data_IF_745590219091
#
_entry.id   IF_745590219091
#
_cell.length_a   1.000
_cell.length_b   1.000
_cell.length_c   1.000
_cell.angle_alpha   90.00
_cell.angle_beta   90.00
_cell.angle_gamma   90.00
#
_symmetry.space_group_name_H-M   'P 1'
#
loop_
_entity.id
_entity.type
_entity.pdbx_description
1 polymer ?
#
# COMPACT_ATOMS: atom_id res chain seq x y z
N UNK A 1 5.94 -32.13 -19.63
CA UNK A 1 5.97 -31.16 -18.93
C UNK A 1 4.97 -31.66 -17.44
N UNK A 2 3.82 -32.62 -17.66
CA UNK A 2 3.56 -32.87 -16.27
C UNK A 2 4.54 -33.32 -15.22
N UNK A 3 5.44 -34.58 -15.69
CA UNK A 3 5.89 -35.23 -14.98
C UNK A 3 7.38 -34.20 -14.45
N UNK A 4 7.55 -33.47 -14.89
CA UNK A 4 8.21 -31.96 -14.74
C UNK A 4 8.12 -31.36 -13.03
N UNK A 5 7.17 -30.90 -13.45
CA UNK A 5 6.43 -30.19 -12.42
C UNK A 5 5.82 -30.78 -11.26
N UNK A 6 5.66 -32.25 -11.54
CA UNK A 6 5.39 -33.31 -10.14
C UNK A 6 6.64 -33.27 -10.20
N UNK A 7 7.90 -33.59 -10.25
CA UNK A 7 9.24 -33.84 -9.44
C UNK A 7 9.69 -32.43 -8.47
N UNK A 8 9.51 -30.89 -9.42
CA UNK A 8 10.11 -30.08 -9.22
C UNK A 8 8.96 -29.52 -7.91
N UNK A 9 7.48 -29.65 -7.17
CA UNK A 9 6.49 -29.80 -6.68
C UNK A 9 7.13 -30.38 -4.93
N UNK A 10 7.70 -31.78 -5.63
CA UNK A 10 7.75 -32.92 -4.54
C UNK A 10 9.30 -32.23 -3.96
N UNK A 11 9.92 -31.99 -4.90
CA UNK A 11 11.42 -31.39 -4.29
C UNK A 11 11.51 -30.05 -3.48
N UNK A 12 10.33 -29.53 -4.00
CA UNK A 12 10.43 -28.19 -3.03
C UNK A 12 9.48 -28.37 -1.76
N UNK A 13 8.67 -28.87 -1.40
CA UNK A 13 8.11 -29.53 -0.42
C UNK A 13 9.34 -30.42 0.44
N UNK A 14 9.60 -31.60 -0.10
CA UNK A 14 10.69 -32.12 0.90
C UNK A 14 11.75 -31.34 1.81
N UNK A 15 12.45 -30.02 1.05
CA UNK A 15 13.48 -29.47 2.12
C UNK A 15 13.14 -28.51 2.74
N UNK A 16 13.53 -29.03 4.19
CA UNK A 16 13.29 -28.17 5.43
C UNK A 16 13.95 -26.65 5.07
N UNK A 17 14.74 -26.13 4.47
CA UNK A 17 14.57 -24.67 4.33
C UNK A 17 13.28 -24.20 3.91
N UNK A 18 12.42 -24.80 3.04
CA UNK A 18 11.04 -24.07 2.64
C UNK A 18 10.34 -24.03 3.20
N UNK A 19 9.81 -25.45 3.95
CA UNK A 19 8.91 -25.69 5.75
C UNK A 19 9.21 -24.32 6.48
N UNK A 20 10.67 -24.33 6.45
CA UNK A 20 10.95 -23.31 7.45
C UNK A 20 10.46 -22.00 7.14
N UNK A 21 10.86 -21.74 5.64
CA UNK A 21 10.00 -20.06 5.17
C UNK A 21 8.56 -20.29 5.11
N UNK A 22 7.67 -21.77 5.20
CA UNK A 22 6.28 -21.07 5.15
C UNK A 22 6.01 -21.30 6.53
N UNK A 23 6.76 -21.68 7.57
CA UNK A 23 6.27 -21.62 8.77
C UNK A 23 6.75 -19.94 9.28
N UNK A 24 7.63 -19.27 8.95
CA UNK A 24 8.15 -18.34 8.90
C UNK A 24 7.04 -17.02 8.70
N UNK A 25 6.14 -17.66 7.35
CA UNK A 25 5.02 -17.03 6.41
C UNK A 25 3.77 -17.07 7.63
N UNK A 26 3.76 -18.18 7.72
CA UNK A 26 2.67 -18.36 8.68
C UNK A 26 2.34 -17.08 10.25
N UNK A 27 3.49 -17.28 10.91
CA UNK A 27 4.35 -16.49 11.88
C UNK A 27 4.16 -15.15 11.81
N UNK A 28 4.33 -14.73 10.81
CA UNK A 28 4.31 -13.65 10.22
C UNK A 28 3.12 -13.17 10.44
N UNK A 29 1.78 -14.16 9.76
CA UNK A 29 0.33 -13.68 9.75
C UNK A 29 -0.64 -13.89 10.98
N UNK A 30 0.19 -14.68 11.55
CA UNK A 30 -0.05 -14.52 13.10
C UNK A 30 0.10 -13.45 13.54
N UNK A 31 0.89 -12.81 13.63
CA UNK A 31 2.02 -11.95 14.09
C UNK A 31 1.21 -10.44 13.37
N UNK A 32 0.57 -10.33 12.11
CA UNK A 32 -0.02 -9.27 11.62
C UNK A 32 -1.60 -8.97 12.08
N UNK A 33 -2.03 -10.20 12.58
CA UNK A 33 -3.27 -10.28 12.83
C UNK A 33 -3.47 -10.01 14.54
N UNK A 34 -2.22 -10.35 15.12
CA UNK A 34 -1.89 -9.99 16.61
C UNK A 34 -1.69 -8.34 17.01
N UNK A 35 -1.58 -8.01 16.05
CA UNK A 35 -0.70 -6.70 15.92
C UNK A 35 -2.18 -5.78 15.32
N UNK A 36 -2.84 -6.21 14.39
CA UNK A 36 -4.12 -5.62 13.93
C UNK A 36 -4.95 -5.68 15.16
N UNK A 37 -5.58 -6.37 16.51
CA UNK A 37 -5.77 -6.75 17.30
C UNK A 37 -5.47 -5.50 18.39
N UNK A 38 -4.48 -5.64 19.05
CA UNK A 38 -3.90 -4.75 19.64
C UNK A 38 -3.84 -2.92 18.72
N UNK A 39 -4.15 -2.71 18.00
CA UNK A 39 -4.13 -1.39 16.96
C UNK A 39 -5.75 -1.62 17.20
N UNK A 40 -6.68 -2.39 17.24
CA UNK A 40 -8.34 -2.74 16.91
C UNK A 40 -8.77 -2.11 18.79
N UNK A 41 -7.85 -2.28 20.03
CA UNK A 41 -8.00 -2.28 21.32
C UNK A 41 -7.79 -1.07 21.73
N UNK A 42 -6.72 -0.36 20.84
CA UNK A 42 -6.07 1.32 21.45
C UNK A 42 -6.52 1.84 20.27
N UNK A 43 -7.40 1.57 19.08
CA UNK A 43 -8.14 2.72 17.90
C UNK A 43 -8.44 4.03 18.70
N UNK A 44 -9.72 4.01 19.62
CA UNK A 44 -10.29 4.97 20.39
C UNK A 44 -9.84 6.27 21.05
N UNK A 45 -8.93 5.30 22.09
CA UNK A 45 -7.97 5.89 23.03
C UNK A 45 -7.03 6.87 21.99
N UNK A 46 -6.51 6.24 21.15
CA UNK A 46 -5.32 6.78 20.00
C UNK A 46 -5.96 8.39 19.41
N UNK A 47 -7.35 7.81 18.66
CA UNK A 47 -7.90 8.68 17.72
C UNK A 47 -8.75 9.79 18.91
N UNK A 48 -8.89 9.90 20.02
CA UNK A 48 -9.45 10.84 20.77
C UNK A 48 -7.99 11.75 20.85
N UNK A 49 -6.87 11.13 21.25
CA UNK A 49 -5.72 11.79 21.52
C UNK A 49 -5.21 12.50 20.20
N UNK A 50 -5.10 11.81 19.19
CA UNK A 50 -4.59 12.59 18.04
C UNK A 50 -5.23 13.52 17.66
N UNK A 51 -6.45 13.97 17.74
CA UNK A 51 -7.62 14.93 17.76
C UNK A 51 -7.44 16.10 18.57
N UNK A 52 -7.22 15.63 19.54
CA UNK A 52 -7.30 16.82 20.77
C UNK A 52 -5.75 17.06 21.07
N UNK A 53 -4.83 16.42 20.35
CA UNK A 53 -3.41 16.82 19.89
C UNK A 53 -3.48 18.30 18.88
N UNK A 54 -4.42 18.27 17.75
CA UNK A 54 -4.79 19.14 16.65
C UNK A 54 -5.38 20.11 17.00
N UNK A 55 -6.03 19.67 18.01
CA UNK A 55 -7.20 20.99 18.28
C UNK A 55 -6.30 22.15 19.47
N UNK A 56 -5.42 21.05 19.87
CA UNK A 56 -4.20 22.23 21.10
C UNK A 56 -3.00 23.14 20.21
N UNK A 57 -2.83 22.23 19.27
CA UNK A 57 -1.60 22.74 17.76
C UNK A 57 -2.67 23.94 17.63
N UNK A 58 -3.67 23.82 17.24
CA UNK A 58 -3.88 24.74 16.56
C UNK A 58 -4.56 25.92 17.51
N UNK A 59 -5.50 25.54 18.68
CA UNK A 59 -5.73 26.90 19.57
C UNK A 59 -4.33 27.74 19.62
N UNK A 60 -2.72 27.05 19.93
CA UNK A 60 -2.09 27.41 19.96
C UNK A 60 -0.94 28.53 18.90
N UNK A 61 -1.44 28.12 17.54
CA UNK A 61 -0.90 28.67 16.41
C UNK A 61 -2.17 29.70 16.06
N UNK A 62 -3.25 29.46 16.57
CA UNK A 62 -4.61 30.69 16.59
C UNK A 62 -3.77 31.82 17.36
N UNK A 63 -3.52 31.60 18.57
CA UNK A 63 -3.09 32.43 19.42
C UNK A 63 -2.38 33.44 19.31
N UNK A 64 -0.88 32.82 18.68
CA UNK A 64 0.15 33.43 18.20
C UNK A 64 -0.64 34.52 17.12
N UNK A 65 -0.97 33.68 15.43
CA UNK A 65 -1.41 34.85 14.83
C UNK A 65 -2.42 35.54 15.39
N UNK A 66 -3.26 35.83 16.43
CA UNK A 66 -4.15 36.84 16.85
C UNK A 66 -3.25 37.90 17.59
N UNK A 67 -2.09 37.30 18.34
CA UNK A 67 -1.21 38.31 18.66
C UNK A 67 -0.74 39.33 17.70
N UNK A 68 -0.06 38.52 16.47
CA UNK A 68 0.35 39.01 15.47
C UNK A 68 -0.68 39.80 14.77
N UNK A 69 -1.50 39.65 14.48
CA UNK A 69 -2.67 40.45 14.11
C UNK A 69 -2.84 42.11 14.99
N UNK A 70 -3.05 41.59 15.87
CA UNK A 70 -3.06 42.63 16.83
C UNK A 70 -1.60 43.77 16.79
N UNK A 71 -0.63 42.70 17.20
CA UNK A 71 0.80 44.22 16.56
C UNK A 71 0.32 45.03 15.04
N UNK A 72 -0.38 44.08 14.00
CA UNK A 72 -0.58 45.11 12.86
C UNK A 72 -1.66 45.95 12.89
N UNK A 73 -2.75 45.67 13.78
CA UNK A 73 -3.92 47.04 14.03
C UNK A 73 -3.25 48.29 15.28
N UNK A 74 -1.60 48.43 16.01
CA UNK A 74 -1.47 49.49 16.14
C UNK A 74 -0.96 50.09 15.48
N UNK A 75 -0.42 49.83 14.03
CA UNK A 75 0.38 50.79 13.10
C UNK A 75 -0.65 51.50 12.35
N UNK A 76 0.24 52.43 11.41
CA UNK A 76 -0.42 53.45 11.30
C UNK A 76 -1.18 52.97 9.71
N UNK A 77 -1.84 53.60 8.54
CA UNK A 77 -2.24 53.39 7.43
C UNK A 77 -1.23 53.17 6.50
N UNK A 78 -0.52 53.65 6.46
CA UNK A 78 0.95 53.63 5.18
C UNK A 78 1.57 52.21 5.79
N UNK A 79 2.33 52.25 6.78
CA UNK A 79 2.37 50.68 7.48
C UNK A 79 1.19 49.73 7.29
N UNK A 80 0.10 49.50 7.12
CA UNK A 80 -0.43 48.81 7.33
C UNK A 80 -0.24 48.43 5.59
N UNK A 81 -0.81 49.14 4.39
CA UNK A 81 -0.64 49.24 3.30
C UNK A 81 0.81 48.44 2.55
N UNK A 82 1.75 48.60 3.30
CA UNK A 82 3.28 47.65 3.37
C UNK A 82 2.75 46.22 3.03
N UNK A 83 2.17 46.03 4.40
CA UNK A 83 1.76 44.95 4.94
C UNK A 83 0.57 44.26 4.42
N UNK A 84 -0.21 44.70 3.65
CA UNK A 84 -1.26 44.19 3.58
C UNK A 84 -1.87 43.36 3.25
N UNK A 85 -0.94 42.33 2.10
CA UNK A 85 -1.42 41.06 1.56
C UNK A 85 -0.79 40.18 2.46
N UNK A 86 0.29 40.53 3.51
CA UNK A 86 0.74 39.31 4.84
C UNK A 86 -0.52 39.39 6.07
N UNK A 87 -1.11 40.59 6.06
CA UNK A 87 -2.26 40.95 7.08
C UNK A 87 -3.68 40.21 6.31
N UNK A 88 -3.89 39.82 5.27
CA UNK A 88 -5.04 38.97 4.27
C UNK A 88 -4.51 37.50 4.82
N UNK A 89 -3.52 37.33 4.52
CA UNK A 89 -2.69 35.88 4.83
C UNK A 89 -2.86 35.36 6.30
N UNK A 90 -3.10 36.22 7.03
CA UNK A 90 -3.03 36.06 8.41
C UNK A 90 -4.44 35.73 9.07
N UNK A 91 -5.23 36.42 8.46
CA UNK A 91 -6.71 36.61 9.00
C UNK A 91 -7.12 35.24 8.05
N UNK A 92 -7.04 34.83 6.99
CA UNK A 92 -7.37 33.55 6.37
C UNK A 92 -6.96 32.64 7.32
N UNK A 93 -5.36 32.18 7.57
CA UNK A 93 -5.00 31.38 8.57
C UNK A 93 -5.82 31.32 10.06
N UNK A 94 -5.99 32.51 10.24
CA UNK A 94 -6.72 32.53 11.70
C UNK A 94 -8.63 31.90 11.32
N UNK A 95 -8.61 32.23 9.95
CA UNK A 95 -10.37 31.77 9.77
C UNK A 95 -10.27 30.07 10.02
N UNK A 96 -9.64 29.89 9.14
CA UNK A 96 -8.84 28.23 8.78
C UNK A 96 -8.93 27.63 10.48
N UNK A 97 -8.05 27.88 11.20
CA UNK A 97 -7.71 27.58 12.37
C UNK A 97 -8.90 27.34 13.79
N UNK A 98 -9.43 28.52 13.36
CA UNK A 98 -11.23 28.74 14.40
C UNK A 98 -11.41 27.51 13.93
N UNK A 99 -11.50 26.90 12.65
CA UNK A 99 -12.73 26.04 12.35
C UNK A 99 -11.76 24.71 12.72
N UNK A 100 -10.65 25.06 12.18
CA UNK A 100 -9.98 23.12 12.48
C UNK A 100 -9.32 22.81 14.58
N UNK A 101 -9.54 24.01 14.94
CA UNK A 101 -9.62 24.09 16.22
C UNK A 101 -10.85 23.50 17.12
N UNK A 102 -11.84 24.00 16.84
CA UNK A 102 -13.32 23.92 17.05
C UNK A 102 -13.61 21.90 16.33
N UNK A 103 -13.64 21.96 15.04
CA UNK A 103 -14.27 20.73 14.78
C UNK A 103 -13.67 19.49 15.41
N UNK A 104 -12.23 19.65 15.50
CA UNK A 104 -10.99 18.44 15.49
C UNK A 104 -11.64 18.01 17.38
N UNK A 105 -11.54 19.55 17.91
CA UNK A 105 -12.20 19.11 19.26
C UNK A 105 -13.78 18.36 19.13
N UNK A 106 -14.33 18.71 18.42
CA UNK A 106 -15.64 18.04 18.36
C UNK A 106 -15.65 16.39 17.95
N UNK A 107 -14.59 16.13 17.01
CA UNK A 107 -14.43 14.84 16.55
C UNK A 107 -14.00 14.01 17.79
N UNK A 108 -12.70 14.61 18.73
CA UNK A 108 -12.52 13.93 19.73
C UNK A 108 -13.69 13.57 20.72
N UNK A 109 -14.60 14.47 21.07
CA UNK A 109 -15.22 14.56 22.25
C UNK A 109 -16.51 13.38 21.77
N UNK A 110 -16.90 13.57 20.37
CA UNK A 110 -17.74 12.60 19.56
C UNK A 110 -17.39 11.16 19.76
N UNK A 111 -16.31 10.73 19.34
CA UNK A 111 -15.49 9.28 19.62
C UNK A 111 -15.54 8.93 21.03
N UNK A 112 -15.47 9.86 22.05
CA UNK A 112 -15.80 8.86 23.65
C UNK A 112 -17.11 8.57 23.27
N UNK A 113 -18.48 8.42 22.53
CA UNK A 113 -19.65 8.34 22.71
C UNK A 113 -20.07 7.44 21.13
N UNK A 114 -18.90 7.18 20.61
CA UNK A 114 -19.30 6.06 19.11
C UNK A 114 -20.28 5.31 18.65
N UNK A 115 -20.45 4.56 20.05
CA UNK A 115 -21.45 3.22 20.21
C UNK A 115 -23.01 3.83 19.79
N UNK A 116 -23.16 4.94 19.61
CA UNK A 116 -24.65 5.45 19.28
C UNK A 116 -24.77 5.45 17.56
N UNK A 117 -25.40 4.95 16.93
CA UNK A 117 -25.91 5.27 15.45
C UNK A 117 -25.54 7.00 15.48
N UNK A 118 -26.37 7.89 16.22
CA UNK A 118 -26.55 9.36 16.31
C UNK A 118 -25.56 10.10 16.58
N UNK A 119 -24.35 9.61 17.50
CA UNK A 119 -23.27 9.89 17.13
C UNK A 119 -22.04 9.71 16.18
N UNK A 120 -22.10 8.86 15.26
CA UNK A 120 -21.64 8.28 14.33
C UNK A 120 -21.76 9.07 13.14
N UNK A 121 -23.30 9.50 13.00
CA UNK A 121 -23.75 10.58 11.91
C UNK A 121 -23.28 11.82 12.44
N UNK A 122 -23.07 12.49 13.64
CA UNK A 122 -22.89 13.10 13.97
C UNK A 122 -20.93 13.38 13.88
N UNK A 123 -20.34 12.39 13.93
CA UNK A 123 -18.99 11.89 13.49
C UNK A 123 -19.00 12.40 12.19
N UNK A 124 -19.25 11.57 11.86
CA UNK A 124 -19.60 11.58 10.03
C UNK A 124 -19.21 13.72 9.85
N UNK A 125 -20.58 14.15 10.09
CA UNK A 125 -20.28 15.57 9.89
C UNK A 125 -19.14 16.04 10.25
N UNK A 126 -18.94 16.28 11.53
CA UNK A 126 -17.50 16.72 11.91
C UNK A 126 -16.20 16.41 11.02
N UNK A 127 -15.98 15.11 10.56
CA UNK A 127 -15.35 14.63 9.49
C UNK A 127 -15.28 15.66 7.99
N UNK A 128 -16.80 15.61 7.50
CA UNK A 128 -16.86 16.37 6.16
C UNK A 128 -16.78 18.08 6.79
N UNK A 129 -16.94 18.80 7.75
CA UNK A 129 -16.46 20.31 7.87
C UNK A 129 -15.02 19.99 8.03
N UNK A 130 -14.47 19.32 8.65
CA UNK A 130 -12.81 19.31 8.94
C UNK A 130 -12.23 19.70 7.17
N UNK A 131 -12.66 18.40 6.54
CA UNK A 131 -11.66 18.42 5.05
C UNK A 131 -12.26 19.58 4.05
N UNK A 132 -13.85 19.64 4.22
CA UNK A 132 -14.03 20.48 3.77
C UNK A 132 -13.28 22.66 4.20
N UNK A 133 -13.51 22.42 5.61
CA UNK A 133 -12.19 23.87 5.60
C UNK A 133 -11.08 23.49 5.46
N UNK A 134 -10.68 22.39 5.00
CA UNK A 134 -9.09 21.96 4.50
C UNK A 134 -8.92 22.85 2.71
N UNK A 135 -9.92 21.85 2.10
CA UNK A 135 -10.48 22.64 0.66
C UNK A 135 -10.44 23.57 0.28
N UNK A 136 -10.97 24.47 1.14
CA UNK A 136 -11.68 26.10 0.91
C UNK A 136 -10.55 26.89 1.37
N UNK A 137 -9.82 26.83 2.72
CA UNK A 137 -8.66 27.27 2.76
C UNK A 137 -7.32 27.22 1.91
N UNK A 138 -7.53 25.80 1.03
CA UNK A 138 -6.38 26.19 0.34
C UNK A 138 -6.78 26.70 -1.08
N UNK A 139 -7.95 26.62 -1.23
CA UNK A 139 -8.30 27.46 -3.25
C UNK A 139 -8.49 29.11 -2.75
N UNK A 140 -8.31 29.05 -1.38
CA UNK A 140 -8.18 30.37 -1.08
C UNK A 140 -7.06 31.15 -0.76
N UNK A 141 -5.70 30.17 -0.65
CA UNK A 141 -4.13 30.52 -0.32
C UNK A 141 -4.20 31.04 0.93
N UNK A 142 -5.55 30.38 1.94
CA UNK A 142 -4.50 30.89 3.43
C UNK A 142 -3.59 29.58 3.52
N UNK A 143 -3.68 28.25 3.46
CA UNK A 143 -3.06 27.13 2.85
C UNK A 143 -2.15 27.11 2.09
N UNK A 144 -0.98 26.28 2.11
CA UNK A 144 -0.35 25.70 1.31
C UNK A 144 0.30 24.61 1.19
N UNK A 145 0.75 23.90 0.17
CA UNK A 145 1.84 22.51 -0.01
C UNK A 145 2.30 22.03 1.11
N UNK A 146 3.22 23.42 1.70
CA UNK A 146 4.07 22.84 2.43
C UNK A 146 3.56 22.65 3.84
N UNK A 147 2.28 23.62 4.35
CA UNK A 147 1.46 23.55 5.78
C UNK A 147 0.81 22.33 5.68
N UNK A 148 0.31 21.65 4.64
CA UNK A 148 -0.70 20.37 4.38
C UNK A 148 0.89 18.76 4.79
N UNK A 149 1.82 19.38 3.65
CA UNK A 149 2.98 18.70 3.88
C UNK A 149 3.63 18.42 5.53
N UNK A 150 3.91 19.54 6.41
CA UNK A 150 3.87 19.49 7.65
C UNK A 150 3.35 18.51 8.45
N UNK A 151 1.50 18.44 8.24
CA UNK A 151 0.87 17.66 8.82
C UNK A 151 1.03 16.44 8.08
N UNK A 152 1.94 15.56 7.27
CA UNK A 152 1.79 14.54 6.42
C UNK A 152 0.12 14.28 5.79
N UNK A 153 -0.52 15.45 5.26
CA UNK A 153 -1.64 15.03 4.19
C UNK A 153 -1.32 16.38 2.67
N UNK A 154 -2.21 15.66 1.76
CA UNK A 154 -1.69 16.71 1.01
C UNK A 154 -3.69 17.00 0.67
N UNK A 155 -4.00 17.98 -0.36
CA UNK A 155 -4.89 18.39 -1.20
C UNK A 155 -5.75 17.18 -1.70
N UNK A 156 -5.46 16.35 -2.01
CA UNK A 156 -6.06 15.05 -2.74
C UNK A 156 -6.60 14.41 -2.03
N UNK A 157 -5.26 13.88 -0.68
CA UNK A 157 -6.17 12.97 0.15
C UNK A 157 -7.47 13.49 0.94
N UNK A 158 -7.62 15.22 1.08
CA UNK A 158 -8.29 16.23 1.71
C UNK A 158 -9.47 15.63 1.09
N UNK A 159 -9.62 15.88 -0.30
CA UNK A 159 -10.73 15.44 -1.02
C UNK A 159 -11.69 14.07 -1.41
N UNK A 160 -10.28 13.58 -1.13
CA UNK A 160 -10.81 11.84 -1.06
C UNK A 160 -11.70 11.78 -0.07
N UNK A 161 -11.42 12.12 1.57
CA UNK A 161 -11.93 12.15 2.31
C UNK A 161 -13.14 13.08 2.93
N UNK A 162 -13.16 14.70 1.62
CA UNK A 162 -14.35 14.34 2.24
C UNK A 162 -15.46 13.79 1.22
N UNK A 163 -15.52 13.14 0.10
CA UNK A 163 -16.17 12.45 -0.91
C UNK A 163 -16.74 11.45 -0.30
N UNK A 164 -15.98 10.95 0.11
CA UNK A 164 -16.04 9.69 1.40
C UNK A 164 -16.97 10.11 2.52
N UNK A 165 -17.06 11.30 3.28
CA UNK A 165 -17.84 11.43 3.95
C UNK A 165 -19.37 12.03 3.50
N UNK A 166 -19.33 12.99 2.44
CA UNK A 166 -20.20 12.98 1.52
C UNK A 166 -21.11 12.04 1.31
N UNK A 167 -20.44 10.87 0.38
CA UNK A 167 -21.20 9.70 0.33
C UNK A 167 -21.99 8.92 1.17
N UNK A 168 -21.44 9.15 2.47
CA UNK A 168 -21.66 8.20 3.54
C UNK A 168 -22.86 9.06 4.11
N UNK A 169 -22.89 10.04 4.36
CA UNK A 169 -24.32 11.08 4.65
C UNK A 169 -25.36 10.94 3.88
N UNK A 170 -25.63 10.88 2.42
CA UNK A 170 -26.03 11.11 1.33
C UNK A 170 -26.63 9.79 1.13
N UNK A 171 -26.46 8.70 1.40
CA UNK A 171 -26.70 7.37 1.78
C UNK A 171 -26.99 6.96 3.08
N UNK A 172 -27.03 7.53 4.02
CA UNK A 172 -27.16 7.04 5.31
C UNK A 172 -26.63 6.07 5.87
N UNK A 173 -25.40 5.40 5.19
CA UNK A 173 -24.42 4.82 5.84
C UNK A 173 -23.85 4.86 7.27
N UNK A 174 -23.36 4.29 8.19
CA UNK A 174 -23.11 4.25 9.51
C UNK A 174 -21.67 4.24 9.15
N UNK A 175 -20.77 5.42 9.43
CA UNK A 175 -19.24 4.92 9.59
C UNK A 175 -18.56 3.81 10.46
N UNK A 176 -17.83 2.98 9.89
CA UNK A 176 -16.99 1.96 11.01
C UNK A 176 -16.19 2.98 11.27
N UNK A 177 -16.33 3.10 12.70
CA UNK A 177 -15.27 4.07 13.61
C UNK A 177 -14.07 3.19 13.49
N UNK A 178 -14.09 1.89 13.39
CA UNK A 178 -12.61 1.58 13.67
C UNK A 178 -12.05 1.00 12.53
N UNK A 179 -11.48 1.19 12.26
CA UNK A 179 -10.73 0.90 10.45
C UNK A 179 -9.66 -0.50 11.20
N UNK A 180 -9.37 -0.95 11.95
CA UNK A 180 -8.62 -2.17 12.73
C UNK A 180 -9.60 -3.48 12.90
N UNK A 181 -10.73 -3.15 12.83
CA UNK A 181 -11.69 -4.32 13.75
C UNK A 181 -11.79 -5.40 13.01
N UNK A 182 -10.77 -6.73 12.87
CA UNK A 182 -10.15 -7.54 12.96
C UNK A 182 -11.37 -9.00 12.08
N UNK A 183 -12.25 -8.22 11.60
CA UNK A 183 -13.34 -9.43 10.87
C UNK A 183 -12.66 -10.47 9.44
N UNK A 184 -13.33 -11.13 9.21
CA UNK A 184 -12.81 -11.74 8.12
C UNK A 184 -12.29 -10.98 6.95
N UNK A 185 -13.43 -10.25 6.06
CA UNK A 185 -13.20 -8.89 4.75
C UNK A 185 -11.98 -8.27 5.25
N UNK A 186 -12.35 -7.39 6.52
CA UNK A 186 -11.31 -6.46 7.30
C UNK A 186 -9.94 -6.91 7.35
N UNK A 187 -9.81 -8.10 7.35
CA UNK A 187 -7.99 -9.15 7.94
C UNK A 187 -7.76 -9.17 6.46
N UNK A 188 -8.08 -9.39 5.80
CA UNK A 188 -7.61 -9.27 4.09
C UNK A 188 -7.29 -8.00 3.66
N UNK A 189 -7.96 -6.95 3.72
CA UNK A 189 -7.53 -5.76 3.47
C UNK A 189 -6.43 -4.77 4.48
N UNK A 190 -6.56 -5.72 5.32
CA UNK A 190 -5.33 -4.76 6.55
C UNK A 190 -4.31 -5.89 6.12
N UNK A 191 -4.21 -7.01 5.66
CA UNK A 191 -3.19 -7.77 5.41
C UNK A 191 -2.28 -6.77 4.11
N UNK A 192 -2.90 -6.37 3.30
CA UNK A 192 -3.00 -5.47 2.45
C UNK A 192 -2.11 -4.02 2.20
N UNK A 193 -2.43 -3.66 3.78
CA UNK A 193 -2.12 -2.42 4.33
C UNK A 193 -0.64 -2.55 4.47
N UNK A 194 0.24 -1.19 4.59
CA UNK A 194 1.34 -1.00 4.94
C UNK A 194 2.58 -1.75 3.93
N UNK A 195 3.57 -2.36 5.12
CA UNK A 195 4.90 -2.43 4.71
C UNK A 195 4.31 -4.34 4.39
N UNK A 196 3.17 -4.89 5.07
CA UNK A 196 2.94 -6.37 5.12
C UNK A 196 3.04 -6.93 3.62
N UNK A 197 2.56 -6.80 2.23
CA UNK A 197 2.77 -6.72 1.27
C UNK A 197 4.66 -6.93 0.88
N UNK A 198 5.33 -5.86 1.35
CA UNK A 198 6.56 -6.10 0.80
C UNK A 198 7.31 -7.08 1.25
N UNK A 199 7.34 -7.41 2.72
CA UNK A 199 7.24 -8.67 3.36
C UNK A 199 6.93 -9.93 2.94
N UNK A 200 5.61 -10.07 2.40
CA UNK A 200 5.45 -11.40 1.30
C UNK A 200 6.26 -11.48 0.06
N UNK A 201 6.77 -10.18 -0.75
CA UNK A 201 7.11 -10.13 -1.79
C UNK A 201 8.48 -11.14 -1.41
N UNK A 202 9.59 -10.29 0.09
CA UNK A 202 10.75 -10.97 -0.12
C UNK A 202 10.51 -12.67 0.27
N UNK A 203 9.35 -12.87 1.26
CA UNK A 203 9.44 -14.59 1.50
C UNK A 203 9.14 -15.08 -0.26
N UNK A 204 8.14 -14.60 -1.10
CA UNK A 204 8.32 -14.37 -2.56
C UNK A 204 9.57 -14.61 -3.25
N UNK A 205 10.18 -14.18 -3.20
CA UNK A 205 11.51 -13.96 -3.69
C UNK A 205 12.66 -14.97 -3.42
N UNK A 206 12.66 -15.18 -1.84
CA UNK A 206 13.79 -16.61 -1.40
C UNK A 206 13.33 -17.60 -2.08
N UNK A 207 11.44 -17.75 -1.39
CA UNK A 207 10.98 -19.39 -2.47
C UNK A 207 11.44 -19.45 -3.69
N UNK A 208 11.05 -18.50 -4.58
CA UNK A 208 11.28 -18.19 -6.08
C UNK A 208 12.58 -18.81 -6.25
N UNK A 209 14.19 -18.03 -5.47
CA UNK A 209 14.87 -18.33 -5.32
C UNK A 209 15.15 -20.14 -5.74
N UNK A 210 14.75 -20.74 -4.09
CA UNK A 210 15.39 -21.98 -4.21
C UNK A 210 14.49 -22.75 -5.13
N UNK A 211 13.85 -22.48 -6.02
CA UNK A 211 13.58 -23.27 -7.32
C UNK A 211 14.73 -23.11 -8.36
N UNK A 212 14.61 -21.91 -8.81
CA UNK A 212 15.61 -21.71 -9.67
C UNK A 212 17.23 -21.88 -9.53
N UNK A 213 17.98 -21.90 -8.11
CA UNK A 213 19.26 -21.99 -8.04
C UNK A 213 19.49 -23.72 -7.52
N UNK A 214 18.24 -24.23 -6.99
CA UNK A 214 18.50 -25.46 -6.38
C UNK A 214 19.60 -26.75 -7.63
N UNK A 215 19.37 -26.41 -8.69
CA UNK A 215 20.39 -27.33 -9.53
C UNK A 215 22.19 -26.95 -9.51
N UNK A 216 22.27 -25.57 -9.53
CA UNK A 216 23.16 -25.11 -9.39
C UNK A 216 24.29 -25.24 -8.33
N UNK A 217 22.89 -24.73 -7.10
CA UNK A 217 23.85 -24.87 -5.70
C UNK A 217 24.30 -26.40 -5.34
N UNK A 218 23.29 -27.46 -5.76
CA UNK A 218 23.61 -29.35 -5.77
C UNK A 218 24.47 -29.63 -6.44
N UNK A 219 25.42 -29.21 -7.45
CA UNK A 219 26.36 -29.24 -8.48
C UNK A 219 25.15 -29.98 -9.62
N UNK A 220 23.50 -30.43 -9.36
CA UNK A 220 23.33 -31.35 -10.23
C UNK A 220 22.79 -30.84 -11.76
N UNK A 221 23.06 -29.29 -11.70
CA UNK A 221 22.72 -28.63 -13.09
C UNK A 221 23.18 -29.32 -14.60
N UNK A 222 24.33 -30.22 -14.25
CA UNK A 222 24.95 -31.15 -15.27
C UNK A 222 23.27 -32.50 -15.84
N UNK A 223 23.28 -32.94 -14.21
CA UNK A 223 22.32 -33.95 -14.88
C UNK A 223 20.86 -33.50 -15.13
N UNK A 224 20.80 -32.03 -15.07
CA UNK A 224 19.53 -31.72 -16.00
C UNK A 224 19.98 -31.28 -17.36
N UNK A 225 21.29 -31.16 -17.48
CA UNK A 225 21.38 -31.13 -19.21
C UNK A 225 21.31 -32.01 -19.75
N UNK A 226 21.43 -33.46 -19.03
CA UNK A 226 21.79 -34.57 -19.91
C UNK A 226 20.01 -35.63 -19.75
N UNK A 227 19.16 -34.52 -18.82
CA UNK A 227 17.76 -35.36 -19.18
C UNK A 227 16.92 -35.52 -20.46
N UNK A 228 16.55 -36.14 -20.98
CA UNK A 228 15.83 -36.42 -22.25
C UNK A 228 14.79 -35.56 -22.93
N UNK A 229 14.79 -34.24 -22.02
CA UNK A 229 13.90 -33.60 -22.29
C UNK A 229 14.35 -32.38 -22.82
N UNK A 230 13.52 -31.50 -23.56
CA UNK A 230 14.26 -30.34 -24.13
C UNK A 230 14.27 -29.34 -22.97
N UNK A 231 15.44 -28.20 -23.11
CA UNK A 231 15.92 -27.27 -22.15
C UNK A 231 14.64 -26.58 -22.21
N UNK A 232 14.09 -25.91 -23.31
CA UNK A 232 12.74 -25.00 -23.66
C UNK A 232 11.65 -25.90 -22.13
N UNK A 233 11.34 -27.15 -22.36
CA UNK A 233 10.52 -27.57 -21.94
C UNK A 233 10.60 -27.89 -20.03
N UNK A 234 12.16 -27.99 -19.92
CA UNK A 234 12.69 -27.77 -18.10
C UNK A 234 12.42 -26.69 -17.50
N UNK A 235 12.36 -25.15 -18.90
CA UNK A 235 12.58 -23.91 -17.92
C UNK A 235 11.21 -23.69 -17.67
N UNK A 236 10.30 -24.30 -19.31
CA UNK A 236 8.76 -23.88 -18.39
C UNK A 236 8.42 -24.57 -17.64
N UNK A 237 8.91 -25.53 -17.54
CA UNK A 237 8.01 -26.80 -16.06
C UNK A 237 8.54 -25.84 -14.80
N UNK A 238 9.93 -25.58 -14.80
CA UNK A 238 10.58 -24.96 -13.61
C UNK A 238 9.32 -23.35 -13.64
N UNK A 239 8.95 -22.67 -14.51
CA UNK A 239 8.60 -20.94 -14.38
C UNK A 239 6.66 -21.89 -13.74
N UNK A 240 6.16 -22.46 -14.23
CA UNK A 240 5.04 -22.82 -14.06
C UNK A 240 4.53 -23.69 -12.54
N UNK A 241 6.26 -24.00 -12.30
CA UNK A 241 6.07 -24.75 -11.24
C UNK A 241 6.39 -24.05 -9.93
N UNK A 242 7.05 -23.15 -9.68
CA UNK A 242 7.67 -21.37 -8.93
C UNK A 242 6.21 -21.22 -8.54
N UNK A 243 5.08 -20.84 -9.92
CA UNK A 243 3.93 -19.96 -9.74
C UNK A 243 2.70 -20.50 -9.08
N UNK A 244 2.83 -22.08 -9.49
CA UNK A 244 1.56 -23.11 -8.82
C UNK A 244 2.30 -23.20 -7.49
N UNK A 245 3.48 -23.17 -6.63
CA UNK A 245 3.92 -23.18 -5.19
C UNK A 245 3.36 -21.95 -4.92
N UNK A 246 3.62 -20.91 -5.61
CA UNK A 246 3.22 -19.32 -4.84
C UNK A 246 2.04 -18.81 -4.78
N UNK A 247 1.33 -19.03 -5.77
CA UNK A 247 0.08 -19.03 -5.51
C UNK A 247 -0.71 -19.99 -4.80
N UNK A 248 -0.74 -21.09 -4.84
CA UNK A 248 -1.24 -21.92 -3.82
C UNK A 248 -0.37 -21.65 -2.49
N UNK A 249 0.27 -21.41 -1.76
CA UNK A 249 0.74 -20.79 -0.38
C UNK A 249 -0.26 -19.56 -0.01
N UNK A 250 -0.09 -18.57 -1.04
CA UNK A 250 -1.39 -17.67 -1.15
C UNK A 250 -2.17 -17.82 -0.70
N UNK A 251 -3.07 -18.28 -1.37
CA UNK A 251 -4.32 -18.87 -1.30
C UNK A 251 -4.83 -19.24 0.12
N UNK A 252 -3.72 -20.45 0.65
CA UNK A 252 -3.99 -20.89 1.65
C UNK A 252 -3.64 -19.49 2.83
N UNK A 253 -2.55 -19.24 2.66
CA UNK A 253 -2.59 -17.89 3.83
C UNK A 253 -3.71 -16.64 3.92
N UNK A 254 -4.17 -16.38 2.70
CA UNK A 254 -5.18 -15.85 2.61
C UNK A 254 -6.74 -16.40 2.82
N UNK A 255 -7.07 -17.80 3.27
CA UNK A 255 -7.29 -18.55 3.34
C UNK A 255 -7.79 -18.61 4.97
N UNK A 256 -6.40 -18.76 5.37
CA UNK A 256 -6.28 -18.91 7.16
C UNK A 256 -6.79 -17.45 7.54
N UNK A 257 -6.20 -16.42 7.05
CA UNK A 257 -6.51 -15.00 7.98
C UNK A 257 -8.18 -14.88 7.38
N UNK A 258 -8.69 -14.88 6.54
CA UNK A 258 -9.89 -14.97 6.08
C UNK A 258 -10.97 -15.82 7.43
N UNK A 259 -10.55 -17.18 7.46
CA UNK A 259 -11.36 -17.80 8.53
C UNK A 259 -11.22 -17.88 10.05
N UNK A 260 -9.66 -17.48 10.44
CA UNK A 260 -9.41 -17.46 11.48
C UNK A 260 -10.09 -15.93 12.37
N UNK A 261 -9.83 -14.68 11.62
CA UNK A 261 -11.27 -13.37 11.90
C UNK A 261 -12.54 -13.76 11.57
N UNK A 262 -12.52 -14.76 10.62
CA UNK A 262 -14.16 -14.99 10.36
C UNK A 262 -14.57 -15.36 11.64
N UNK A 263 -14.59 -16.58 12.25
CA UNK A 263 -14.90 -17.30 13.45
C UNK A 263 -14.59 -16.51 14.98
N UNK A 264 -13.85 -15.83 14.65
CA UNK A 264 -13.62 -14.62 16.22
C UNK A 264 -13.83 -13.51 16.20
N UNK A 265 -14.46 -12.61 15.00
CA UNK A 265 -15.23 -11.51 15.21
C UNK A 265 -16.53 -11.59 14.26
N UNK A 266 -16.21 -12.26 13.39
CA UNK A 266 -17.39 -12.44 12.09
C UNK A 266 -16.60 -12.00 10.86
N UNK A 267 -17.49 -12.26 10.26
CA UNK A 267 -17.04 -12.34 8.64
C UNK A 267 -16.95 -10.84 8.23
N UNK A 268 -17.85 -9.65 8.47
CA UNK A 268 -17.82 -8.52 8.37
C UNK A 268 -18.39 -8.32 6.60
N UNK A 269 -18.31 -7.35 6.09
CA UNK A 269 -19.41 -6.50 5.23
C UNK A 269 -18.71 -6.54 3.76
N UNK A 270 -18.79 -7.09 3.21
CA UNK A 270 -18.27 -7.26 1.71
C UNK A 270 -18.58 -5.69 0.63
N UNK A 271 -19.86 -5.18 0.95
CA UNK A 271 -20.87 -4.30 0.30
C UNK A 271 -20.02 -2.57 0.71
N UNK A 272 -19.49 -2.71 2.43
CA UNK A 272 -19.59 -1.35 2.82
C UNK A 272 -18.69 -0.59 1.75
N UNK A 273 -19.22 0.58 1.31
CA UNK A 273 -18.49 1.40 0.32
C UNK A 273 -16.97 1.64 0.47
N UNK A 274 -15.66 1.83 -0.28
CA UNK A 274 -14.79 2.28 -0.32
C UNK A 274 -14.49 3.53 -1.62
N UNK A 275 -14.34 4.38 -1.07
CA UNK A 275 -13.61 5.46 -2.39
C UNK A 275 -12.76 5.02 -3.05
N UNK A 276 -12.65 5.35 -3.87
CA UNK A 276 -11.13 4.74 -4.99
C UNK A 276 -10.99 6.13 -6.44
N UNK A 277 -9.93 6.03 -6.90
CA UNK A 277 -10.19 6.61 -8.04
C UNK A 277 -10.94 6.37 -9.30
N UNK A 278 -11.34 7.32 -9.82
CA UNK A 278 -12.02 7.17 -11.02
C UNK A 278 -10.95 6.59 -11.81
N UNK A 279 -10.47 7.06 -11.85
CA UNK A 279 -8.99 6.87 -12.97
C UNK A 279 -8.48 5.30 -13.13
N UNK A 280 -9.17 4.48 -12.18
CA UNK A 280 -8.68 3.04 -11.98
C UNK A 280 -8.31 2.20 -13.02
N UNK A 281 -9.23 2.22 -13.96
CA UNK A 281 -9.88 1.62 -14.93
C UNK A 281 -8.94 2.26 -16.54
N UNK A 282 -8.22 3.28 -16.06
CA UNK A 282 -7.65 3.99 -17.50
C UNK A 282 -6.23 3.81 -17.19
N UNK A 283 -5.50 4.10 -18.31
CA UNK A 283 -4.29 4.08 -18.18
C UNK A 283 -3.71 5.65 -18.05
N UNK A 284 -3.11 6.33 -16.79
CA UNK A 284 -2.80 8.02 -16.56
C UNK A 284 -1.97 7.85 -15.90
N UNK A 285 -0.81 8.90 -15.85
CA UNK A 285 0.69 8.97 -15.31
C UNK A 285 0.56 10.10 -14.56
N UNK A 286 -0.97 10.99 -14.05
CA UNK A 286 -1.25 11.82 -13.46
C UNK A 286 -2.06 11.95 -12.20
N UNK A 287 -1.51 11.67 -10.99
CA UNK A 287 -2.32 11.73 -9.75
C UNK A 287 -3.78 12.26 -10.10
N UNK A 288 -4.85 11.45 -9.30
CA UNK A 288 -6.45 11.78 -9.76
C UNK A 288 -6.55 13.10 -10.73
N UNK A 289 -6.53 12.28 -11.97
CA UNK A 289 -6.94 12.88 -13.63
C UNK A 289 -8.55 13.14 -13.81
N UNK A 290 -9.26 12.25 -13.12
CA UNK A 290 -10.50 11.85 -13.04
C UNK A 290 -11.45 11.90 -11.29
N UNK A 291 -12.85 12.57 -11.44
CA UNK A 291 -13.39 12.13 -9.86
C UNK A 291 -13.23 10.82 -9.13
N UNK A 292 -13.53 10.88 -7.57
CA UNK A 292 -13.33 9.76 -7.09
C UNK A 292 -14.19 8.85 -7.80
N UNK A 293 -14.63 7.40 -7.26
CA UNK A 293 -15.77 6.67 -7.39
C UNK A 293 -15.60 5.48 -6.17
N UNK A 294 -17.09 5.11 -5.92
CA UNK A 294 -17.29 4.21 -4.41
C UNK A 294 -17.37 2.93 -5.39
N UNK A 295 -16.45 1.74 -4.95
CA UNK A 295 -16.07 0.31 -4.58
C UNK A 295 -17.28 -0.53 -3.81
N UNK A 296 -17.59 -1.62 -3.65
CA UNK A 296 -17.45 -2.47 -2.63
C UNK A 296 -16.23 -2.63 -2.15
N UNK A 297 -16.43 -3.21 -0.94
CA UNK A 297 -14.88 -3.53 0.20
C UNK A 297 -14.60 -5.05 -0.97
N UNK A 298 -15.72 -5.90 -1.00
CA UNK A 298 -15.18 -7.47 -1.65
C UNK A 298 -14.32 -6.91 -3.39
N UNK A 299 -14.78 -5.62 -4.16
CA UNK A 299 -14.03 -5.03 -5.20
C UNK A 299 -12.49 -4.63 -4.56
N UNK A 300 -12.69 -3.93 -3.54
CA UNK A 300 -10.80 -3.40 -2.93
C UNK A 300 -10.04 -4.48 -3.01
N UNK A 301 -10.85 -5.57 -2.92
CA UNK A 301 -10.00 -6.74 -2.35
C UNK A 301 -9.74 -7.60 -3.20
N UNK A 302 -10.25 -7.81 -4.22
CA UNK A 302 -10.36 -8.34 -5.07
C UNK A 302 -9.17 -7.59 -6.11
N UNK A 303 -9.35 -6.21 -6.18
CA UNK A 303 -7.91 -5.61 -7.14
C UNK A 303 -6.80 -5.36 -6.54
N UNK A 304 -6.83 -5.60 -5.06
CA UNK A 304 -5.82 -5.89 -4.13
C UNK A 304 -4.99 -7.09 -4.74
N UNK A 305 -5.40 -7.96 -4.69
CA UNK A 305 -5.26 -9.55 -5.12
C UNK A 305 -4.90 -9.87 -6.30
N UNK A 306 -5.20 -8.83 -7.49
CA UNK A 306 -5.00 -8.77 -9.03
C UNK A 306 -3.27 -7.72 -8.85
N UNK A 307 -3.08 -7.11 -8.21
CA UNK A 307 -1.83 -5.99 -8.18
C UNK A 307 -0.97 -6.74 -7.70
N UNK A 308 -1.26 -7.36 -6.63
CA UNK A 308 0.08 -8.47 -5.34
C UNK A 308 0.36 -9.53 -6.66
N UNK A 309 -0.20 -10.09 -7.14
CA UNK A 309 -0.40 -11.35 -8.48
C UNK A 309 0.49 -10.52 -9.39
N UNK A 310 0.23 -9.17 -9.78
CA UNK A 310 1.27 -8.22 -10.78
C UNK A 310 2.41 -8.60 -10.23
N UNK A 311 2.74 -8.15 -9.07
CA UNK A 311 4.13 -7.91 -8.34
C UNK A 311 4.68 -9.03 -8.44
N UNK A 312 4.02 -10.21 -7.43
CA UNK A 312 4.58 -11.56 -7.54
C UNK A 312 5.43 -11.88 -9.08
N UNK A 313 4.25 -11.77 -10.12
CA UNK A 313 5.22 -12.30 -11.46
C UNK A 313 5.71 -11.62 -11.92
N UNK A 314 6.12 -10.33 -11.28
CA UNK A 314 7.56 -9.28 -11.91
C UNK A 314 8.54 -9.73 -10.81
N UNK A 315 8.04 -10.38 -9.52
CA UNK A 315 9.43 -10.57 -8.86
C UNK A 315 9.81 -12.11 -8.79
N UNK A 316 9.29 -13.36 -9.44
CA UNK A 316 9.51 -14.37 -10.01
C UNK A 316 10.25 -14.00 -11.46
N UNK A 317 9.73 -13.84 -11.97
CA UNK A 317 10.26 -12.93 -13.40
C UNK A 317 11.82 -12.89 -12.98
N UNK A 318 11.93 -11.52 -12.09
CA UNK A 318 13.71 -10.62 -11.63
C UNK A 318 14.36 -11.75 -11.59
N UNK A 319 13.47 -12.45 -10.49
CA UNK A 319 14.56 -13.79 -9.87
C UNK A 319 15.28 -15.00 -10.76
N UNK A 320 13.81 -15.33 -11.44
CA UNK A 320 14.85 -16.01 -12.90
C UNK A 320 15.73 -15.57 -13.82
N UNK A 321 15.40 -14.16 -14.19
CA UNK A 321 16.74 -13.63 -15.44
C UNK A 321 17.95 -13.53 -14.16
N UNK A 322 18.01 -13.27 -12.82
CA UNK A 322 19.21 -13.08 -11.73
C UNK A 322 19.96 -14.38 -11.40
N UNK A 323 18.74 -15.36 -11.87
CA UNK A 323 19.72 -16.69 -11.03
C UNK A 323 19.94 -16.90 -12.13
N UNK A 324 19.91 -16.95 -13.43
CA UNK A 324 20.84 -17.06 -14.78
C UNK A 324 21.92 -16.57 -15.05
N UNK A 325 22.09 -15.27 -14.40
CA UNK A 325 22.94 -13.96 -14.88
C UNK A 325 24.02 -14.94 -14.01
N UNK A 326 23.76 -14.86 -12.85
CA UNK A 326 24.61 -14.83 -11.74
C UNK A 326 24.96 -16.26 -11.50
N UNK A 327 24.35 -17.13 -11.53
CA UNK A 327 24.68 -18.70 -11.27
C UNK A 327 24.87 -18.58 -9.61
N UNK A 328 24.60 -17.52 -8.51
CA UNK A 328 24.64 -17.49 -7.29
C UNK A 328 23.38 -17.03 -6.40
N UNK A 329 23.29 -17.12 -5.15
CA UNK A 329 21.96 -17.50 -4.36
C UNK A 329 22.61 -15.97 -3.59
N UNK A 330 23.88 -16.02 -3.64
CA UNK A 330 24.18 -14.52 -2.64
C UNK A 330 23.97 -13.14 -3.42
N UNK A 331 24.64 -13.74 -4.72
CA UNK A 331 24.40 -12.53 -5.71
C UNK A 331 22.80 -11.95 -6.22
N UNK A 332 22.05 -13.34 -6.74
CA UNK A 332 20.45 -12.78 -6.86
C UNK A 332 20.04 -12.50 -5.53
N UNK A 333 20.27 -12.82 -4.50
CA UNK A 333 19.44 -12.31 -3.34
C UNK A 333 19.60 -11.03 -3.11
N UNK A 334 20.91 -10.45 -3.22
CA UNK A 334 21.75 -9.22 -2.99
C UNK A 334 21.20 -7.79 -3.81
N UNK A 335 20.98 -8.49 -4.67
CA UNK A 335 20.47 -7.16 -6.08
C UNK A 335 18.93 -7.31 -6.29
N UNK A 336 18.03 -8.87 -5.76
CA UNK A 336 16.76 -8.50 -5.73
C UNK A 336 16.27 -7.99 -4.13
N UNK A 337 16.65 -8.11 -3.13
CA UNK A 337 16.63 -7.48 -1.52
C UNK A 337 17.15 -6.11 -1.92
N UNK A 338 17.89 -5.22 -2.41
CA UNK A 338 18.22 -3.93 -2.84
C UNK A 338 16.97 -2.80 -3.55
N UNK A 339 16.71 -3.86 -4.37
CA UNK A 339 15.48 -3.47 -5.17
C UNK A 339 14.05 -3.63 -4.49
N UNK A 340 13.83 -4.26 -3.66
CA UNK A 340 12.72 -4.12 -2.24
C UNK A 340 12.98 -3.35 -1.06
N UNK A 341 13.70 -3.18 -0.84
CA UNK A 341 14.48 -2.35 0.32
C UNK A 341 14.33 -0.86 -0.10
N UNK A 342 14.78 -0.29 -1.21
CA UNK A 342 14.65 0.76 -2.31
C UNK A 342 13.47 1.09 -1.89
N UNK A 343 12.16 0.52 -2.33
CA UNK A 343 11.10 0.53 -2.29
C UNK A 343 10.35 1.46 -1.38
N UNK A 344 10.79 0.47 -0.07
CA UNK A 344 10.52 0.89 1.27
C UNK A 344 11.08 2.63 1.77
N UNK A 345 12.58 2.48 1.34
CA UNK A 345 12.89 4.01 1.64
C UNK A 345 12.48 5.12 0.89
N UNK A 346 11.92 4.94 -0.85
CA UNK A 346 11.58 5.53 -0.72
C UNK A 346 10.31 6.54 -0.76
N UNK A 347 9.06 5.02 -0.34
CA UNK A 347 7.54 5.53 0.27
C UNK A 347 8.22 6.39 1.30
N UNK A 348 9.13 6.33 2.40
CA UNK A 348 9.32 7.43 3.46
C UNK A 348 9.84 8.44 3.10
N UNK A 349 10.44 9.08 2.01
CA UNK A 349 11.48 9.89 1.70
C UNK A 349 10.35 10.54 0.49
N UNK A 350 10.05 9.74 -0.67
CA UNK A 350 9.55 10.19 -1.58
C UNK A 350 8.58 11.06 -1.68
N UNK A 351 7.90 12.36 -2.46
CA UNK A 351 6.89 12.59 -2.51
C UNK A 351 5.61 11.83 -3.33
N UNK A 352 4.70 11.93 -2.53
CA UNK A 352 3.42 11.10 -3.24
C UNK A 352 3.31 11.34 -5.08
N UNK A 353 3.68 12.53 -5.47
CA UNK A 353 4.09 13.09 -6.90
C UNK A 353 5.12 12.48 -7.91
N UNK A 354 6.35 11.83 -7.01
CA UNK A 354 7.90 11.50 -7.93
C UNK A 354 7.63 10.56 -8.46
N UNK A 355 8.48 10.67 -9.44
CA UNK A 355 8.79 9.80 -10.83
C UNK A 355 9.12 8.50 -10.52
N UNK A 356 9.60 8.44 -9.01
CA UNK A 356 9.85 7.04 -8.48
C UNK A 356 8.94 6.41 -8.44
N UNK A 357 7.65 6.92 -7.92
CA UNK A 357 6.10 5.85 -7.48
C UNK A 357 5.72 5.64 -9.21
N UNK A 358 6.00 6.18 -10.03
CA UNK A 358 5.95 5.66 -11.39
C UNK A 358 6.59 4.15 -11.98
N UNK A 359 8.01 4.23 -12.23
CA UNK A 359 8.72 3.46 -12.20
C UNK A 359 9.35 2.13 -11.38
N UNK A 360 9.39 2.75 -10.27
CA UNK A 360 9.62 1.91 -9.18
C UNK A 360 8.77 0.30 -8.91
N UNK A 361 9.02 -0.63 -9.38
CA UNK A 361 7.89 -1.80 -9.73
C UNK A 361 7.37 -2.43 -8.44
N UNK A 362 8.35 -2.07 -7.13
CA UNK A 362 8.04 -2.47 -5.32
C UNK A 362 7.05 -1.35 -5.12
N UNK A 363 7.13 0.00 -5.80
CA UNK A 363 5.90 0.60 -5.22
C UNK A 363 4.93 0.46 -5.24
N UNK A 364 4.41 -0.38 -6.07
CA UNK A 364 3.02 -0.82 -6.19
C UNK A 364 2.72 -1.82 -5.27
N UNK A 365 3.39 -1.95 -4.22
CA UNK A 365 3.07 -2.61 -2.69
C UNK A 365 2.50 -2.20 -1.80
N UNK A 366 2.40 -0.35 -2.24
CA UNK A 366 1.61 0.32 -1.53
C UNK A 366 0.30 0.50 -2.56
N UNK A 367 -0.61 -0.56 -2.45
CA UNK A 367 -1.66 -0.41 -3.18
C UNK A 367 -3.14 0.33 -2.90
N UNK A 368 -2.68 0.94 -1.76
CA UNK A 368 -3.98 1.90 -1.07
C UNK A 368 -3.36 2.55 -1.89
N UNK A 369 -2.30 3.44 -2.19
CA UNK A 369 -2.31 4.71 -2.59
C UNK A 369 -2.25 4.74 -4.29
N UNK A 370 -2.07 3.31 -4.92
CA UNK A 370 -2.21 3.05 -5.91
C UNK A 370 -3.69 2.96 -6.98
N UNK A 371 -4.65 3.21 -6.10
CA UNK A 371 -5.80 3.07 -6.27
C UNK A 371 -6.98 4.03 -5.74
N UNK A 372 -6.32 4.64 -4.58
CA UNK A 372 -6.58 6.32 -4.23
C UNK A 372 -6.16 6.85 -5.40
N UNK A 373 -5.58 6.70 -5.97
CA UNK A 373 -4.59 7.61 -6.80
C UNK A 373 -3.44 8.86 -6.52
N UNK A 374 -3.18 9.11 -5.59
CA UNK A 374 -2.44 9.52 -4.43
C UNK A 374 -0.73 9.67 -5.76
N UNK A 375 -0.56 8.83 -5.82
CA UNK A 375 0.70 8.58 -7.11
C UNK A 375 0.55 8.82 -8.15
N UNK A 376 2.22 9.68 -8.76
CA UNK A 376 1.87 9.72 -9.93
C UNK A 376 1.62 8.18 -10.74
N UNK A 377 0.88 8.04 -10.83
CA UNK A 377 0.60 6.20 -11.62
C UNK A 377 -0.95 6.21 -10.57
N UNK A 378 -1.20 5.18 -11.12
CA UNK A 378 -2.66 4.37 -11.04
C UNK A 378 -2.37 3.11 -11.16
N UNK A 379 -3.66 2.43 -10.98
CA UNK A 379 -3.82 0.36 -10.42
C UNK A 379 -3.37 0.18 -11.72
N UNK A 380 -3.93 0.41 -12.86
CA UNK A 380 -3.81 -0.63 -14.01
C UNK A 380 -2.37 -0.01 -14.91
N UNK A 381 -1.69 0.92 -14.28
CA UNK A 381 -0.32 1.06 -14.85
C UNK A 381 0.52 0.28 -14.15
N UNK A 382 0.28 0.20 -12.76
CA UNK A 382 0.71 -0.88 -11.86
C UNK A 382 0.93 -2.26 -12.28
N UNK A 383 -0.07 -2.20 -12.19
CA UNK A 383 -0.30 -3.89 -13.58
C UNK A 383 -0.04 -4.06 -14.67
N UNK A 384 0.35 -3.13 -15.74
CA UNK A 384 0.56 -3.19 -16.96
C UNK A 384 2.17 -2.91 -17.22
N UNK A 385 3.18 -2.05 -16.01
CA UNK A 385 4.20 -2.21 -15.41
C UNK A 385 5.14 -3.55 -15.17
N UNK A 386 4.31 -3.56 -13.83
CA UNK A 386 4.87 -5.39 -13.32
C UNK A 386 4.71 -6.24 -14.69
N UNK A 387 3.73 -6.81 -14.87
CA UNK A 387 3.69 -7.55 -15.92
C UNK A 387 3.71 -7.51 -16.98
N UNK A 388 4.17 -6.20 -18.31
CA UNK A 388 5.29 -6.03 -19.20
C UNK A 388 6.79 -6.68 -19.15
N UNK A 389 7.30 -5.72 -17.95
CA UNK A 389 8.49 -5.96 -17.51
C UNK A 389 9.04 -7.47 -17.13
N UNK A 390 8.05 -8.22 -15.99
CA UNK A 390 7.88 -9.63 -16.07
C UNK A 390 8.02 -10.49 -16.78
N UNK A 391 7.06 -10.34 -18.54
CA UNK A 391 7.32 -10.80 -19.49
C UNK A 391 8.37 -10.81 -19.90
N UNK A 392 9.34 -9.32 -20.19
CA UNK A 392 10.79 -8.91 -20.99
C UNK A 392 11.50 -9.78 -20.15
N UNK A 393 11.20 -10.19 -18.99
CA UNK A 393 12.64 -11.02 -17.62
C UNK A 393 12.34 -12.26 -18.44
N UNK A 394 11.19 -12.95 -18.24
CA UNK A 394 10.53 -14.13 -18.70
C UNK A 394 11.40 -14.87 -20.15
N UNK A 395 11.23 -13.66 -21.01
CA UNK A 395 11.55 -14.04 -22.48
C UNK A 395 13.34 -13.74 -22.23
N UNK A 396 13.74 -12.85 -22.20
CA UNK A 396 15.55 -12.70 -21.96
C UNK A 396 15.71 -13.98 -21.62
N UNK A 397 15.10 -14.68 -20.07
CA UNK A 397 15.61 -15.85 -19.51
C UNK A 397 15.35 -16.86 -20.32
N UNK A 398 14.19 -16.99 -20.84
CA UNK A 398 14.03 -18.14 -21.81
C UNK A 398 14.92 -18.28 -23.09
N UNK A 399 15.48 -17.24 -23.48
CA UNK A 399 16.39 -17.23 -24.71
C UNK A 399 17.78 -17.43 -24.23
N UNK A 400 18.33 -16.87 -23.14
CA UNK A 400 19.67 -17.42 -22.53
C UNK A 400 19.44 -18.28 -21.54
N UNK A 401 18.29 -19.15 -20.91
CA UNK A 401 18.54 -20.77 -20.63
C UNK A 401 18.94 -21.45 -21.49
N UNK A 402 18.29 -21.32 -22.85
CA UNK A 402 18.01 -21.86 -23.78
C UNK A 402 19.33 -22.16 -24.23
N UNK A 403 20.00 -20.94 -24.70
CA UNK A 403 21.50 -21.15 -25.39
C UNK A 403 22.61 -20.75 -24.53
N UNK A 404 22.55 -21.66 -23.29
CA UNK A 404 23.44 -21.62 -22.76
C UNK A 404 24.03 -22.82 -22.92
N UNK A 405 25.29 -22.74 -23.18
CA UNK A 405 25.97 -23.87 -22.90
C UNK A 405 26.69 -24.17 -21.84
N UNK A 406 26.73 -25.62 -21.14
CA UNK A 406 27.37 -26.04 -19.76
C UNK A 406 28.40 -27.00 -20.26
N UNK A 407 28.97 -26.57 -21.42
CA UNK A 407 29.99 -27.80 -22.00
C UNK A 407 31.43 -26.72 -21.59
N UNK A 408 31.75 -26.91 -20.45
CA UNK A 408 33.62 -25.90 -20.04
C UNK A 408 33.44 -25.01 -18.65
N UNK A 409 34.21 -25.75 -17.84
CA UNK A 409 34.32 -25.20 -17.05
C UNK A 409 34.89 -23.79 -17.81
N UNK A 410 34.40 -22.18 -16.94
CA UNK A 410 35.05 -21.53 -16.58
C UNK A 410 35.80 -21.70 -15.57
N UNK A 411 37.20 -21.87 -16.22
CA UNK A 411 38.27 -21.60 -14.90
C UNK A 411 38.83 -20.32 -14.76
#
# INVERSE_FOLDING_TARGET
>A
MKKIIAYELTKFFYKRRNKLLILALFIFVIGVNVYSYQLYKSYDERIIMEYRLISEKAKLKLQGLNNELIGYREWNEDERKIFKERIQRIEGEISYLKVEASVTGRISNAFSKVGDPQWNRILCKYFRERYANIIESYEKGYIDDAYLKDRKTNIEEARYHKYKYDYLLEKGILLKENEYKPNGVNSINLFFRNSNVLILVIIVALLSMDVSLSPVIEGSYKLECTNPFERKHIFMGKAISIFLIIFGILSVVFLLVFITNSIIFGVGDFDYPQVVSGSINRLTLKANEDDFKVISMGTKIVLGVIIIAALIFFTVALVMLLSIFTDSTGKTLGVTMFLIITAFTFNMISDMESIINLFHPYMYCYYENAITGYYRSNYLFGIVLNIGLGIVFIFISYFKFTGKDFLGARE
#
